data_IF_405007937113
#
_entry.id   IF_405007937113
#
_cell.length_a   1.000
_cell.length_b   1.000
_cell.length_c   1.000
_cell.angle_alpha   90.00
_cell.angle_beta   90.00
_cell.angle_gamma   90.00
#
_symmetry.space_group_name_H-M   'P 1'
#
loop_
_entity.id
_entity.type
_entity.pdbx_description
1 polymer ?
#
# COMPACT_ATOMS: atom_id res chain seq x y z
N UNK A 1 -8.17 -53.63 -16.08
CA UNK A 1 -8.45 -53.17 -17.49
C UNK A 1 -7.38 -53.43 -18.33
N UNK A 2 -6.48 -52.77 -18.86
CA UNK A 2 -5.96 -53.35 -20.30
C UNK A 2 -5.64 -54.75 -20.30
N UNK A 3 -5.80 -55.34 -19.87
CA UNK A 3 -5.16 -56.92 -20.08
C UNK A 3 -6.66 -57.31 -20.88
N UNK A 4 -7.61 -57.12 -20.43
CA UNK A 4 -9.07 -57.54 -21.06
C UNK A 4 -9.77 -57.18 -22.19
N UNK A 5 -9.05 -55.61 -22.36
CA UNK A 5 -9.48 -55.34 -23.82
C UNK A 5 -8.28 -55.36 -24.91
N UNK A 6 -6.89 -55.58 -24.43
CA UNK A 6 -6.27 -56.41 -25.01
C UNK A 6 -6.38 -57.61 -25.24
N UNK A 7 -7.15 -58.65 -24.86
CA UNK A 7 -7.77 -60.01 -25.20
C UNK A 7 -8.44 -60.06 -26.29
N UNK A 8 -9.41 -58.96 -26.01
CA UNK A 8 -10.81 -58.76 -26.75
C UNK A 8 -10.21 -58.51 -28.39
N UNK A 9 -8.96 -57.36 -28.35
CA UNK A 9 -8.40 -57.00 -29.78
C UNK A 9 -7.65 -58.27 -30.49
N UNK A 10 -6.41 -58.80 -29.61
CA UNK A 10 -6.44 -60.09 -30.17
C UNK A 10 -7.58 -61.10 -30.54
N UNK A 11 -8.53 -61.54 -30.24
CA UNK A 11 -9.29 -62.54 -30.95
C UNK A 11 -10.41 -62.27 -31.55
N UNK A 12 -10.40 -60.63 -32.34
CA UNK A 12 -10.81 -59.84 -33.06
C UNK A 12 -10.24 -60.26 -34.42
N UNK A 13 -9.08 -59.76 -34.20
CA UNK A 13 -8.02 -59.77 -35.55
C UNK A 13 -7.85 -61.33 -35.74
N UNK A 14 -7.61 -62.65 -34.70
CA UNK A 14 -7.53 -64.04 -35.65
C UNK A 14 -8.73 -64.00 -36.46
N UNK A 15 -10.56 -63.55 -36.12
CA UNK A 15 -11.27 -64.44 -36.51
C UNK A 15 -11.64 -62.55 -37.94
N UNK A 16 -10.56 -62.15 -38.76
CA UNK A 16 -10.84 -61.89 -39.48
C UNK A 16 -11.78 -60.40 -39.45
N UNK A 17 -12.58 -59.86 -38.31
CA UNK A 17 -12.98 -58.99 -38.04
C UNK A 17 -12.60 -57.72 -37.94
N UNK A 18 -12.07 -57.10 -38.83
CA UNK A 18 -11.19 -56.05 -39.34
C UNK A 18 -12.03 -54.54 -38.87
N UNK A 19 -13.39 -54.56 -39.18
CA UNK A 19 -14.09 -53.80 -39.37
C UNK A 19 -15.04 -53.64 -37.68
N UNK A 20 -14.72 -54.51 -36.62
CA UNK A 20 -15.15 -54.45 -35.31
C UNK A 20 -13.92 -54.40 -34.38
N UNK A 21 -12.93 -54.79 -34.71
CA UNK A 21 -11.74 -54.38 -33.93
C UNK A 21 -11.16 -52.98 -34.01
N UNK A 22 -11.38 -52.21 -35.64
CA UNK A 22 -11.21 -50.94 -35.52
C UNK A 22 -12.59 -49.88 -34.64
N UNK A 23 -13.73 -50.70 -34.80
CA UNK A 23 -14.89 -49.97 -33.93
C UNK A 23 -14.23 -49.78 -32.47
N UNK A 24 -13.63 -51.11 -31.63
CA UNK A 24 -13.20 -51.32 -30.32
C UNK A 24 -12.28 -50.39 -30.16
N UNK A 25 -10.90 -50.24 -30.72
CA UNK A 25 -9.93 -49.82 -30.61
C UNK A 25 -9.98 -48.12 -30.79
N UNK A 26 -10.97 -47.42 -31.39
CA UNK A 26 -11.48 -46.52 -31.45
C UNK A 26 -12.32 -45.59 -30.14
N UNK A 27 -13.37 -46.95 -30.09
CA UNK A 27 -13.57 -46.59 -28.43
C UNK A 27 -12.51 -46.62 -26.98
N UNK A 28 -11.96 -47.30 -27.14
CA UNK A 28 -10.42 -47.55 -26.30
C UNK A 28 -9.69 -46.02 -26.09
N UNK A 29 -9.15 -45.47 -27.35
CA UNK A 29 -8.71 -44.55 -27.47
C UNK A 29 -9.91 -43.05 -26.71
N UNK A 30 -11.10 -42.80 -27.26
CA UNK A 30 -12.31 -42.32 -27.11
C UNK A 30 -12.23 -42.49 -25.22
N UNK A 31 -12.01 -43.55 -24.70
CA UNK A 31 -12.14 -43.60 -23.56
C UNK A 31 -11.21 -42.83 -22.90
N UNK A 32 -9.74 -43.37 -23.50
CA UNK A 32 -8.65 -43.01 -22.95
C UNK A 32 -8.70 -41.17 -22.64
N UNK A 33 -8.74 -40.85 -23.78
CA UNK A 33 -8.62 -39.38 -24.28
C UNK A 33 -9.96 -38.73 -23.11
N UNK A 34 -11.23 -39.08 -22.85
CA UNK A 34 -12.13 -38.93 -21.61
C UNK A 34 -11.13 -38.73 -20.74
N UNK A 35 -10.75 -40.00 -20.25
CA UNK A 35 -9.78 -39.97 -18.62
C UNK A 35 -9.19 -38.61 -18.73
N UNK A 36 -8.19 -38.42 -19.85
CA UNK A 36 -7.25 -37.57 -19.72
C UNK A 36 -8.02 -36.32 -19.50
N UNK A 37 -8.54 -35.45 -20.50
CA UNK A 37 -9.44 -34.55 -20.68
C UNK A 37 -10.18 -34.53 -18.89
N UNK A 38 -10.75 -35.43 -18.02
CA UNK A 38 -11.19 -35.59 -17.26
C UNK A 38 -10.68 -34.72 -16.28
N UNK A 39 -8.96 -35.34 -16.04
CA UNK A 39 -7.62 -35.32 -15.35
C UNK A 39 -7.33 -33.95 -15.14
N UNK A 40 -7.50 -33.17 -16.68
CA UNK A 40 -6.94 -31.86 -17.22
C UNK A 40 -8.04 -30.81 -16.51
N UNK A 41 -9.15 -31.11 -16.61
CA UNK A 41 -9.95 -30.28 -15.80
C UNK A 41 -9.88 -30.00 -14.50
N UNK A 42 -9.92 -31.60 -13.47
CA UNK A 42 -10.08 -31.73 -12.41
C UNK A 42 -8.45 -30.64 -11.85
N UNK A 43 -7.15 -30.67 -11.93
CA UNK A 43 -6.26 -30.19 -12.13
C UNK A 43 -6.55 -29.04 -12.21
N UNK A 44 -6.96 -28.39 -13.30
CA UNK A 44 -7.18 -26.57 -13.96
C UNK A 44 -8.13 -26.18 -13.07
N UNK A 45 -9.56 -26.77 -12.56
CA UNK A 45 -10.20 -26.18 -11.39
C UNK A 45 -9.09 -26.33 -10.37
N UNK A 46 -8.46 -27.13 -9.84
CA UNK A 46 -7.94 -27.01 -8.95
C UNK A 46 -7.39 -25.91 -8.14
N UNK A 47 -6.34 -25.58 -9.63
CA UNK A 47 -5.45 -24.53 -9.98
C UNK A 47 -6.61 -23.19 -9.91
N UNK A 48 -7.57 -22.86 -10.24
CA UNK A 48 -8.21 -21.84 -10.34
C UNK A 48 -8.70 -21.54 -9.28
N UNK A 49 -9.47 -22.52 -7.71
CA UNK A 49 -9.34 -22.19 -6.60
C UNK A 49 -8.05 -21.64 -5.96
N UNK A 50 -6.97 -22.38 -6.60
CA UNK A 50 -6.03 -21.55 -5.75
C UNK A 50 -5.90 -20.57 -5.25
N UNK A 51 -5.69 -19.82 -6.83
CA UNK A 51 -5.73 -18.36 -7.32
C UNK A 51 -6.73 -17.07 -7.17
N UNK A 52 -8.41 -18.00 -6.79
CA UNK A 52 -9.09 -17.46 -6.53
C UNK A 52 -8.68 -17.42 -4.86
N UNK A 53 -8.16 -18.14 -3.98
CA UNK A 53 -8.15 -17.42 -2.84
C UNK A 53 -6.77 -16.96 -2.32
N UNK A 54 -5.81 -16.90 -3.20
CA UNK A 54 -4.56 -15.68 -3.24
C UNK A 54 -5.16 -14.31 -3.98
N UNK A 55 -6.04 -14.37 -4.90
CA UNK A 55 -6.64 -13.24 -4.84
C UNK A 55 -7.12 -12.69 -3.68
N UNK A 56 -8.02 -12.91 -2.99
CA UNK A 56 -9.07 -12.98 -1.84
C UNK A 56 -7.96 -12.36 -0.88
N UNK A 57 -6.78 -13.18 -0.48
CA UNK A 57 -5.66 -13.26 0.37
C UNK A 57 -5.50 -11.54 0.32
N UNK A 58 -5.03 -11.45 -1.16
CA UNK A 58 -4.47 -10.06 -1.19
C UNK A 58 -5.59 -8.67 -1.22
N UNK A 59 -6.88 -9.02 -1.81
CA UNK A 59 -7.84 -7.71 -1.84
C UNK A 59 -8.08 -8.05 -0.07
N UNK A 60 -8.25 -8.70 1.29
CA UNK A 60 -7.72 -8.38 1.87
C UNK A 60 -7.28 -7.71 2.78
N UNK A 61 -5.85 -7.63 2.57
CA UNK A 61 -4.59 -7.26 2.70
C UNK A 61 -4.33 -5.86 2.26
N UNK A 62 -4.69 -5.72 0.87
CA UNK A 62 -5.55 -4.50 0.34
C UNK A 62 -6.43 -3.70 1.21
N UNK A 63 -7.49 -3.93 1.35
CA UNK A 63 -8.28 -3.34 2.22
C UNK A 63 -7.51 -2.97 3.83
N UNK A 64 -7.33 -3.97 4.61
CA UNK A 64 -6.63 -3.15 5.63
C UNK A 64 -5.55 -2.42 5.78
N UNK A 65 -4.59 -2.71 4.63
CA UNK A 65 -3.45 -1.48 4.79
C UNK A 65 -4.07 0.03 4.88
N UNK A 66 -5.16 -0.18 3.63
CA UNK A 66 -6.05 1.67 3.27
C UNK A 66 -6.70 1.58 4.24
N UNK A 67 -7.33 1.07 5.09
CA UNK A 67 -8.13 1.22 6.25
C UNK A 67 -6.81 2.04 7.52
N UNK A 68 -5.84 1.31 7.41
CA UNK A 68 -4.34 1.21 8.24
C UNK A 68 -4.21 3.31 7.73
N UNK A 69 -3.99 3.33 6.37
CA UNK A 69 -3.38 4.24 6.20
C UNK A 69 -4.11 5.79 6.03
N UNK A 70 -5.46 5.33 5.78
CA UNK A 70 -6.79 6.42 6.17
C UNK A 70 -6.44 6.66 7.75
N UNK A 71 -6.60 5.73 8.29
CA UNK A 71 -7.28 6.01 9.64
C UNK A 71 -5.47 7.28 10.16
N UNK A 72 -4.08 6.73 9.78
CA UNK A 72 -2.87 7.30 10.35
C UNK A 72 -2.91 8.83 9.28
N UNK A 73 -3.29 9.12 8.11
CA UNK A 73 -3.32 10.11 7.46
C UNK A 73 -4.79 11.19 8.11
N UNK A 74 -5.51 10.81 8.53
CA UNK A 74 -6.90 11.80 9.05
C UNK A 74 -6.55 12.11 10.45
N UNK A 75 -5.72 11.13 10.71
CA UNK A 75 -4.59 12.50 12.45
C UNK A 75 -3.80 13.08 11.67
N UNK A 76 -2.81 13.02 10.82
CA UNK A 76 -2.42 13.81 10.33
C UNK A 76 -2.82 14.82 9.95
N UNK A 77 -3.42 14.78 9.28
CA UNK A 77 -4.51 16.09 7.99
C UNK A 77 -5.10 16.85 9.07
N UNK A 78 -5.15 16.58 10.47
CA UNK A 78 -5.82 17.57 11.94
C UNK A 78 -4.45 18.14 12.39
N UNK A 79 -3.45 17.58 12.33
CA UNK A 79 -2.06 18.79 12.41
C UNK A 79 -1.71 19.71 11.23
N UNK A 80 -1.93 19.13 10.33
CA UNK A 80 -1.76 20.04 8.58
C UNK A 80 -2.51 21.11 9.21
N UNK A 81 -3.90 20.76 9.69
CA UNK A 81 -5.10 22.12 9.80
C UNK A 81 -4.16 23.35 11.15
N UNK A 82 -3.90 22.52 12.41
CA UNK A 82 -2.99 23.93 13.07
C UNK A 82 -2.10 24.41 12.44
N UNK A 83 -1.19 23.65 11.60
CA UNK A 83 0.30 23.54 10.90
C UNK A 83 -0.04 25.35 10.31
N UNK A 84 -1.46 24.92 9.67
CA UNK A 84 -1.98 25.73 8.38
C UNK A 84 -2.33 26.97 8.97
N UNK A 85 -3.29 26.72 10.27
CA UNK A 85 -3.69 28.09 11.17
C UNK A 85 -2.03 28.75 11.84
N UNK A 86 -0.92 28.11 12.22
CA UNK A 86 0.13 28.87 12.64
C UNK A 86 0.87 29.89 11.31
N UNK A 87 0.94 28.79 10.73
CA UNK A 87 1.49 29.87 9.75
C UNK A 87 0.52 30.91 8.90
N UNK A 88 -0.59 31.23 8.81
CA UNK A 88 -1.26 32.15 8.77
C UNK A 88 -1.51 33.56 9.87
N UNK A 89 -1.49 32.79 11.29
CA UNK A 89 -0.88 33.52 12.51
C UNK A 89 0.36 34.48 12.34
N UNK A 90 1.24 33.57 11.75
CA UNK A 90 2.47 33.90 12.09
C UNK A 90 3.06 34.83 10.48
N UNK A 91 2.32 34.99 9.79
CA UNK A 91 2.00 35.64 8.49
C UNK A 91 1.58 36.93 8.39
N UNK A 92 0.20 37.21 9.36
CA UNK A 92 -0.06 38.38 9.68
C UNK A 92 0.57 38.82 10.44
N UNK A 93 1.57 38.57 11.44
CA UNK A 93 1.69 38.95 12.71
C UNK A 93 2.91 39.44 12.06
N UNK A 94 3.91 39.16 11.06
CA UNK A 94 5.19 39.47 10.59
C UNK A 94 4.04 40.52 9.37
N UNK A 95 3.47 40.80 8.55
CA UNK A 95 2.86 41.38 7.42
C UNK A 95 2.65 42.76 8.46
N UNK A 96 2.04 42.81 9.60
CA UNK A 96 1.92 44.16 10.17
C UNK A 96 2.36 44.70 11.30
N UNK A 97 3.91 43.96 11.05
CA UNK A 97 4.81 44.16 12.21
C UNK A 97 4.25 44.46 13.52
N UNK A 98 4.56 43.88 13.87
CA UNK A 98 3.51 43.43 15.48
C UNK A 98 4.69 42.89 16.16
N UNK A 99 5.20 43.51 17.65
CA UNK A 99 5.67 43.43 18.44
C UNK A 99 5.34 41.22 18.57
N UNK A 100 6.82 40.95 18.96
CA UNK A 100 6.76 39.33 19.63
C UNK A 100 5.83 39.26 20.86
N UNK A 101 5.16 37.95 20.47
CA UNK A 101 4.31 37.40 22.07
C UNK A 101 4.69 36.20 22.64
N UNK A 102 4.51 35.80 23.45
CA UNK A 102 5.09 34.90 24.30
C UNK A 102 3.95 33.78 23.69
N UNK A 103 2.83 33.50 23.25
CA UNK A 103 1.74 32.71 22.40
C UNK A 103 2.64 32.15 21.12
N UNK A 104 3.39 32.99 20.56
CA UNK A 104 4.09 32.32 19.14
C UNK A 104 4.99 31.43 19.02
N UNK A 105 5.54 31.75 20.13
CA UNK A 105 6.66 30.06 20.20
C UNK A 105 6.04 28.82 19.98
N UNK A 106 4.31 28.34 20.49
CA UNK A 106 3.78 27.38 20.12
C UNK A 106 3.71 27.30 18.36
N UNK A 107 3.50 28.29 17.65
CA UNK A 107 3.28 28.63 16.51
C UNK A 107 4.00 28.62 15.97
N UNK A 108 5.73 29.04 16.29
CA UNK A 108 7.05 28.72 15.50
C UNK A 108 6.85 27.03 15.84
N UNK A 109 6.90 26.69 16.85
CA UNK A 109 7.08 24.90 17.05
C UNK A 109 6.20 23.99 16.06
N UNK A 110 4.87 24.67 15.73
CA UNK A 110 4.15 24.09 15.02
C UNK A 110 4.54 23.94 13.48
N UNK A 111 4.97 24.81 12.81
CA UNK A 111 5.20 24.89 11.52
C UNK A 111 6.91 24.12 11.18
N UNK A 112 7.46 23.66 12.19
CA UNK A 112 8.39 22.69 12.06
C UNK A 112 8.12 21.51 12.15
N UNK A 113 6.65 21.23 12.06
CA UNK A 113 6.02 19.41 11.77
C UNK A 113 6.06 19.39 10.44
N UNK A 114 7.06 18.02 10.52
CA UNK A 114 7.09 17.77 9.02
C UNK A 114 6.05 16.73 8.65
N UNK A 115 5.37 17.15 7.05
CA UNK A 115 4.67 16.71 6.23
C UNK A 115 4.65 15.66 5.44
N UNK A 116 4.45 14.52 6.10
CA UNK A 116 4.56 12.98 5.58
C UNK A 116 3.16 12.21 5.66
N UNK A 117 1.95 12.56 5.04
CA UNK A 117 1.60 11.16 4.88
C UNK A 117 1.69 9.84 4.43
N UNK A 118 1.19 8.83 4.72
CA UNK A 118 1.58 7.34 4.89
C UNK A 118 0.75 6.97 3.95
N UNK A 119 1.45 6.23 2.46
CA UNK A 119 0.71 4.99 2.07
C UNK A 119 1.75 3.82 1.98
N UNK A 120 1.70 2.96 2.52
CA UNK A 120 1.66 1.59 2.77
C UNK A 120 1.98 0.79 1.35
N UNK A 121 2.86 0.95 0.49
CA UNK A 121 3.24 0.15 -0.82
C UNK A 121 3.67 -1.71 -0.35
N UNK A 122 3.80 -1.77 0.89
CA UNK A 122 4.09 -3.50 1.52
C UNK A 122 3.31 -4.49 0.41
N UNK A 123 1.83 -4.11 -0.09
CA UNK A 123 0.80 -4.68 -0.29
C UNK A 123 1.34 -4.75 -1.89
N UNK A 124 1.12 -3.94 -2.65
CA UNK A 124 1.49 -3.68 -4.09
C UNK A 124 2.63 -4.06 -4.63
N UNK A 125 3.58 -4.11 -3.84
CA UNK A 125 5.08 -4.14 -3.95
C UNK A 125 5.22 -5.79 -4.00
N UNK A 126 4.24 -6.31 -3.25
CA UNK A 126 3.99 -8.17 -3.16
C UNK A 126 3.32 -8.34 -4.33
N UNK A 127 2.08 -7.79 -4.46
CA UNK A 127 1.52 -7.95 -6.13
C UNK A 127 2.25 -7.90 -7.06
N UNK A 128 3.08 -6.59 -7.57
CA UNK A 128 3.64 -6.43 -8.54
C UNK A 128 5.02 -8.00 -8.64
N UNK A 129 5.28 -8.07 -7.37
CA UNK A 129 6.77 -9.12 -7.54
C UNK A 129 6.21 -10.66 -7.95
N UNK A 130 4.69 -10.60 -7.80
CA UNK A 130 3.90 -12.08 -7.92
C UNK A 130 3.49 -11.84 -9.64
N UNK A 131 2.31 -11.96 -9.72
CA UNK A 131 1.49 -11.48 -11.03
C UNK A 131 0.58 -10.53 -10.93
N UNK A 132 0.39 -8.80 -11.59
CA UNK A 132 -0.77 -8.15 -11.61
C UNK A 132 -1.97 -8.71 -11.65
N UNK A 133 -1.59 -9.72 -12.63
CA UNK A 133 -3.34 -10.57 -13.26
C UNK A 133 -3.53 -11.06 -11.69
N UNK A 134 -3.00 -11.36 -11.15
CA UNK A 134 -3.65 -12.06 -9.74
C UNK A 134 -5.31 -11.74 -9.54
N UNK A 135 -5.08 -10.56 -9.68
CA UNK A 135 -6.38 -9.44 -9.31
C UNK A 135 -7.44 -9.82 -10.70
N UNK A 136 -7.83 -10.46 -10.52
CA UNK A 136 -9.06 -11.60 -12.20
C UNK A 136 -9.71 -9.66 -12.58
N UNK A 137 -10.30 -8.95 -11.66
CA UNK A 137 -11.33 -7.92 -12.10
C UNK A 137 -9.89 -7.28 -12.47
N UNK A 138 -10.02 -6.39 -13.91
CA UNK A 138 -9.31 -5.48 -14.37
C UNK A 138 -9.51 -4.31 -13.87
N UNK A 139 -10.56 -3.57 -13.65
CA UNK A 139 -10.92 -2.64 -13.35
C UNK A 139 -10.57 -2.12 -12.22
N UNK A 140 -10.26 -2.97 -11.30
CA UNK A 140 -10.04 -2.99 -9.90
C UNK A 140 -8.50 -2.49 -9.48
N UNK A 141 -8.12 -3.97 -10.57
CA UNK A 141 -6.59 -3.89 -10.93
C UNK A 141 -5.87 -3.02 -11.49
N UNK A 142 -6.73 -2.46 -12.35
CA UNK A 142 -6.07 -0.67 -13.14
C UNK A 142 -5.96 0.25 -11.98
N UNK A 143 -7.28 0.51 -11.31
CA UNK A 143 -7.36 1.35 -9.92
C UNK A 143 -6.15 1.39 -9.35
N UNK A 144 -5.93 -0.15 -8.62
CA UNK A 144 -4.71 0.18 -7.89
C UNK A 144 -3.39 0.14 -8.35
N UNK A 145 -3.42 -0.03 -9.49
CA UNK A 145 -2.20 0.26 -10.06
C UNK A 145 -1.97 1.97 -10.12
N UNK A 146 -3.27 2.15 -10.70
CA UNK A 146 -2.84 4.18 -10.91
C UNK A 146 -2.45 5.03 -9.65
N UNK A 147 -2.99 4.11 -8.89
CA UNK A 147 -3.30 4.75 -7.63
C UNK A 147 -2.12 4.69 -6.48
N UNK A 148 -1.24 3.54 -7.17
CA UNK A 148 -0.25 3.40 -5.88
C UNK A 148 1.10 3.98 -6.49
N UNK A 149 0.77 3.76 -8.25
CA UNK A 149 2.05 4.57 -9.24
C UNK A 149 2.02 6.15 -8.52
N UNK A 150 0.90 6.80 -8.83
CA UNK A 150 0.63 8.26 -8.66
C UNK A 150 0.99 8.88 -7.33
N UNK A 151 0.84 7.65 -6.43
CA UNK A 151 0.86 8.30 -4.76
C UNK A 151 2.66 8.04 -4.92
N UNK A 152 3.25 7.34 -4.92
CA UNK A 152 4.88 6.54 -4.67
C UNK A 152 5.35 8.33 -5.44
N UNK A 153 4.50 8.82 -6.89
CA UNK A 153 5.68 9.49 -7.50
C UNK A 153 5.67 10.75 -6.68
N UNK A 154 3.88 11.11 -6.24
CA UNK A 154 4.10 12.72 -6.12
C UNK A 154 4.13 12.94 -4.48
N UNK A 155 4.56 11.67 -3.83
CA UNK A 155 4.48 11.97 -2.35
C UNK A 155 5.71 12.55 -1.96
N UNK A 156 6.88 11.41 -3.14
CA UNK A 156 7.74 11.17 -2.63
C UNK A 156 8.28 12.60 -2.84
N UNK A 157 8.22 13.27 -4.03
CA UNK A 157 8.90 14.86 -4.80
C UNK A 157 8.06 15.65 -3.60
N UNK A 158 6.53 16.08 -3.01
CA UNK A 158 6.62 16.67 -2.42
C UNK A 158 6.81 16.50 -0.98
N UNK A 159 7.01 15.53 0.05
CA UNK A 159 7.51 15.08 0.91
C UNK A 159 8.93 15.72 1.31
N UNK A 160 9.94 15.37 0.15
CA UNK A 160 11.10 15.28 -0.35
C UNK A 160 11.50 16.84 -0.18
N UNK A 161 10.65 17.50 -1.28
CA UNK A 161 10.48 19.31 -1.09
C UNK A 161 10.53 19.95 0.16
N UNK A 162 9.11 19.45 1.05
CA UNK A 162 8.84 19.92 2.20
C UNK A 162 9.99 19.91 3.16
N UNK A 163 10.26 18.85 3.60
CA UNK A 163 11.62 18.41 4.21
C UNK A 163 12.86 19.38 3.95
N UNK A 164 13.07 19.59 2.56
CA UNK A 164 14.68 20.08 2.48
C UNK A 164 13.97 21.93 3.09
N UNK A 165 12.69 22.26 2.94
CA UNK A 165 12.25 23.42 3.21
C UNK A 165 12.66 23.61 4.93
N UNK A 166 11.96 23.06 5.86
CA UNK A 166 12.13 22.55 7.19
C UNK A 166 13.69 22.52 7.28
N UNK A 167 14.18 21.65 7.03
CA UNK A 167 15.72 21.67 7.44
C UNK A 167 16.32 22.93 6.73
N UNK A 168 16.43 23.28 5.95
CA UNK A 168 16.70 24.94 5.54
C UNK A 168 16.54 26.31 6.49
N UNK A 169 15.38 26.14 6.95
CA UNK A 169 14.75 26.83 7.50
C UNK A 169 15.25 26.33 9.16
N UNK A 170 15.65 25.47 9.89
CA UNK A 170 16.37 25.13 10.85
C UNK A 170 17.57 25.70 10.94
N UNK A 171 18.29 25.18 9.84
CA UNK A 171 19.86 25.50 9.86
C UNK A 171 19.97 26.86 9.93
N UNK A 172 19.39 27.74 9.21
CA UNK A 172 20.01 29.25 8.73
C UNK A 172 18.73 30.01 9.25
N UNK A 173 17.33 29.67 9.60
CA UNK A 173 16.41 30.41 10.42
C UNK A 173 16.52 30.44 11.89
N UNK A 174 15.85 29.20 11.97
CA UNK A 174 15.57 29.00 13.72
C UNK A 174 16.42 28.66 14.64
N UNK A 175 17.24 27.90 14.24
CA UNK A 175 18.88 27.94 14.81
C UNK A 175 19.04 29.39 15.00
N UNK A 176 19.12 30.63 14.37
CA UNK A 176 19.83 31.73 14.38
C UNK A 176 18.73 32.35 15.89
N UNK A 177 17.76 32.16 15.88
CA UNK A 177 16.17 32.70 16.69
C UNK A 177 15.60 32.28 17.82
N UNK A 178 16.24 30.96 18.17
CA UNK A 178 16.07 30.03 18.96
C UNK A 178 16.73 29.13 19.70
N UNK A 179 17.11 29.27 20.77
CA UNK A 179 17.56 28.48 22.32
C UNK A 179 17.33 26.88 21.92
N UNK A 180 16.10 26.44 22.09
CA UNK A 180 15.45 25.17 21.49
C UNK A 180 14.43 24.89 20.79
N UNK A 181 14.80 24.25 19.58
CA UNK A 181 13.70 23.29 19.18
C UNK A 181 12.58 22.15 19.80
N UNK A 182 11.57 22.34 19.42
CA UNK A 182 10.93 21.27 20.43
C UNK A 182 10.68 20.92 22.13
N UNK A 183 10.93 21.88 22.42
CA UNK A 183 11.05 22.11 24.14
C UNK A 183 9.55 21.60 24.68
N UNK A 184 8.40 21.39 24.12
CA UNK A 184 7.46 21.19 24.69
C UNK A 184 7.04 20.10 25.76
N UNK A 185 6.04 19.33 25.83
CA UNK A 185 5.50 18.55 26.51
C UNK A 185 6.37 16.88 26.42
N UNK A 186 7.34 16.73 25.18
CA UNK A 186 7.98 15.89 24.71
C UNK A 186 7.70 14.67 25.65
N UNK A 187 8.01 14.84 26.83
CA UNK A 187 8.53 13.29 27.72
C UNK A 187 7.10 12.60 27.75
N UNK A 188 5.83 13.59 28.29
CA UNK A 188 4.28 13.23 28.26
C UNK A 188 4.46 12.05 27.11
N UNK A 189 4.11 13.13 26.19
CA UNK A 189 3.90 12.20 24.48
C UNK A 189 4.78 10.64 24.70
N UNK A 190 6.02 10.64 24.67
CA UNK A 190 7.03 9.58 25.22
C UNK A 190 6.26 8.45 25.65
N UNK A 191 5.63 9.12 27.10
CA UNK A 191 5.43 8.07 27.68
C UNK A 191 3.60 7.37 27.71
N UNK A 192 3.19 8.30 27.20
CA UNK A 192 1.57 7.93 26.48
C UNK A 192 1.70 7.22 25.32
N UNK A 193 3.00 7.81 24.41
CA UNK A 193 2.46 7.58 23.59
C UNK A 193 1.26 8.20 22.42
N UNK A 194 0.65 8.76 22.83
CA UNK A 194 -0.73 9.59 22.43
C UNK A 194 0.01 10.44 21.73
N UNK A 195 -0.14 11.09 20.77
CA UNK A 195 -0.05 12.40 19.86
C UNK A 195 -0.70 13.41 20.18
N UNK A 196 -1.62 13.95 20.78
CA UNK A 196 -2.61 14.39 21.36
C UNK A 196 -1.84 15.00 22.44
N UNK A 197 -0.76 14.68 23.56
CA UNK A 197 -0.64 14.69 24.23
C UNK A 197 1.18 15.52 23.90
N UNK A 198 1.35 15.96 22.12
CA UNK A 198 2.25 16.53 21.94
C UNK A 198 2.14 17.77 22.06
N UNK A 199 2.72 18.07 22.64
CA UNK A 199 2.94 20.09 22.80
C UNK A 199 4.22 20.62 22.11
N UNK A 200 3.91 21.40 20.65
CA UNK A 200 5.69 22.05 20.57
C UNK A 200 5.81 23.27 20.54
N UNK A 201 7.02 23.54 21.06
CA UNK A 201 6.90 24.85 21.53
C UNK A 201 8.69 25.63 21.31
N UNK A 202 8.91 26.17 21.00
CA UNK A 202 10.32 27.20 20.11
C UNK A 202 10.76 27.97 21.09
N UNK A 203 11.79 27.80 22.23
CA UNK A 203 12.22 29.07 23.03
C UNK A 203 12.77 29.74 22.22
N UNK A 204 12.23 31.28 22.11
CA UNK A 204 13.33 32.29 21.76
C UNK A 204 14.93 32.64 22.07
N UNK A 205 15.86 32.83 21.35
CA UNK A 205 17.07 33.70 22.18
C UNK A 205 17.01 34.63 22.45
N UNK A 206 16.56 35.88 22.16
CA UNK A 206 15.69 37.24 22.07
C UNK A 206 14.02 37.31 21.82
N UNK A 207 13.56 37.82 22.78
CA UNK A 207 12.05 38.16 22.82
C UNK A 207 11.50 39.32 21.94
N UNK A 208 13.18 40.50 22.03
CA UNK A 208 12.77 41.71 21.08
C UNK A 208 13.24 41.65 19.76
N UNK A 209 14.14 40.57 19.45
CA UNK A 209 14.51 40.83 18.26
C UNK A 209 14.24 39.65 17.00
N UNK A 210 13.32 38.97 17.82
CA UNK A 210 12.02 38.15 16.99
C UNK A 210 11.10 38.40 16.07
#
# INVERSE_FOLDING_TARGET
MIKFFRKNRQTLLSEGKTAKFLKYAIGEIILVVIGILIALQINNWNESVKLKNEEIKFLKNFKQSLISDIEFNKVRSHYYSFTKESISILLSQIEQNLPYQDSLKYHFGRITQTWTPKINMEVFEALKSNDLNLISNDGLRNKLISYYSWSNNILNEDVAGYVKIIEDASLNIFNTRFDALWNGNYKKYKATENWEDLELEMIPNDYEEL
#
